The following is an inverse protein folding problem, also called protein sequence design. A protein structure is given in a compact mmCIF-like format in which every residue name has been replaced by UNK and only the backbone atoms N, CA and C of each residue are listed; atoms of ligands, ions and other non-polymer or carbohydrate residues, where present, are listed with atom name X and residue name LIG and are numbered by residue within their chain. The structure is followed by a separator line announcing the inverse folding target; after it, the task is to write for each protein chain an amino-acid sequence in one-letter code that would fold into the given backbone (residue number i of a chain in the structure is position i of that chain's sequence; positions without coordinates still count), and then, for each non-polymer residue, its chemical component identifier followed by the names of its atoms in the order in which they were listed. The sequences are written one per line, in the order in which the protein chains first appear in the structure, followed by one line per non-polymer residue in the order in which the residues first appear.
data_IF_714797898756
#
_entry.id   IF_714797898756
#
_cell.length_a   1.000
_cell.length_b   1.000
_cell.length_c   1.000
_cell.angle_alpha   90.00
_cell.angle_beta   90.00
_cell.angle_gamma   90.00
#
_symmetry.space_group_name_H-M   'P 1'
#
loop_
_entity.id
_entity.type
_entity.pdbx_description
1 polymer ?
#
# COMPACT_ATOMS: atom_id res chain seq x y z
N UNK A 1 31.99 3.42 20.73
CA UNK A 1 31.61 3.62 18.51
C UNK A 1 32.74 4.30 18.56
N UNK A 2 33.14 3.60 17.65
CA UNK A 2 34.24 4.28 16.49
C UNK A 2 33.54 4.88 15.20
N UNK A 3 33.85 6.23 14.14
CA UNK A 3 33.12 6.25 12.97
C UNK A 3 33.00 5.42 12.36
N UNK A 4 33.76 4.49 11.50
CA UNK A 4 33.82 3.56 11.02
C UNK A 4 32.27 2.57 11.26
N UNK A 5 31.84 2.83 12.58
CA UNK A 5 31.00 1.65 12.87
C UNK A 5 29.73 2.43 12.78
N UNK A 6 29.65 3.69 12.96
CA UNK A 6 28.43 4.77 12.62
C UNK A 6 28.16 4.86 11.35
N UNK A 7 28.76 5.09 10.61
CA UNK A 7 28.56 4.85 8.85
C UNK A 7 28.17 4.09 8.42
N UNK A 8 28.40 2.54 8.83
CA UNK A 8 28.26 1.34 8.40
C UNK A 8 26.70 1.10 8.96
N UNK A 9 26.60 1.67 10.25
CA UNK A 9 24.91 1.79 10.89
C UNK A 9 24.23 2.93 9.84
N UNK A 10 24.41 3.69 9.49
CA UNK A 10 23.53 4.07 8.71
C UNK A 10 23.19 4.20 7.25
N UNK A 11 24.64 3.55 6.76
CA UNK A 11 24.46 3.02 5.76
C UNK A 11 23.19 1.59 5.29
N UNK A 12 23.30 1.13 6.89
CA UNK A 12 22.70 -0.05 6.99
C UNK A 12 20.75 0.29 7.03
N UNK A 13 20.71 1.59 7.67
CA UNK A 13 18.72 1.98 7.64
C UNK A 13 18.59 2.71 6.93
N UNK A 14 19.44 3.21 5.66
CA UNK A 14 19.05 3.75 4.38
C UNK A 14 18.94 2.60 3.57
N UNK A 15 19.67 1.22 3.07
CA UNK A 15 19.27 0.27 2.64
C UNK A 15 17.84 -0.56 3.17
N UNK A 16 17.60 0.17 4.72
CA UNK A 16 16.31 -0.92 4.78
C UNK A 16 15.14 -0.39 4.99
N UNK A 17 15.07 1.32 4.92
CA UNK A 17 14.15 2.19 4.64
C UNK A 17 14.08 2.20 3.10
N UNK A 18 14.77 2.10 2.04
CA UNK A 18 14.72 2.09 0.90
C UNK A 18 13.75 0.38 0.73
N UNK A 19 14.51 -0.46 0.97
CA UNK A 19 13.59 -1.78 1.13
C UNK A 19 12.25 -1.51 1.57
N UNK A 20 12.09 -0.79 2.47
CA UNK A 20 10.93 -0.77 3.12
C UNK A 20 10.08 -0.37 2.04
N UNK A 21 10.35 1.49 1.68
CA UNK A 21 9.36 1.94 0.30
C UNK A 21 8.74 1.05 -1.24
N UNK A 22 10.28 -0.07 -1.31
CA UNK A 22 9.93 -0.47 -2.43
C UNK A 22 8.58 -1.83 -2.16
N UNK A 23 9.00 -2.23 -0.87
CA UNK A 23 7.85 -3.41 -0.62
C UNK A 23 6.47 -3.16 -0.21
N UNK A 24 6.18 -1.37 -0.53
CA UNK A 24 5.50 -0.67 -0.45
C UNK A 24 4.63 -0.15 -1.68
N UNK A 25 5.60 -0.44 -3.30
CA UNK A 25 5.48 -0.30 -4.23
C UNK A 25 5.99 1.00 -4.69
N UNK A 26 7.00 1.92 -3.82
CA UNK A 26 7.47 3.36 -4.01
C UNK A 26 8.61 3.15 -4.60
N UNK A 27 9.08 3.58 -5.72
CA UNK A 27 10.54 3.87 -6.54
C UNK A 27 11.04 4.71 -5.15
N UNK A 28 12.41 4.07 -4.92
CA UNK A 28 13.46 4.60 -4.35
C UNK A 28 14.70 4.53 -5.28
N UNK A 29 15.57 5.76 -5.26
CA UNK A 29 16.55 6.08 -5.95
C UNK A 29 17.81 6.72 -4.50
N UNK A 30 18.79 6.20 -4.31
CA UNK A 30 19.67 7.05 -3.85
C UNK A 30 20.53 8.43 -4.03
N UNK A 31 20.97 9.12 -3.39
CA UNK A 31 21.84 10.07 -3.76
C UNK A 31 22.98 9.85 -3.74
N UNK A 32 23.72 10.42 -4.38
CA UNK A 32 25.44 10.26 -4.83
C UNK A 32 25.94 11.59 -4.43
N UNK A 33 27.05 10.98 -3.61
CA UNK A 33 27.97 11.65 -2.88
C UNK A 33 27.95 12.07 -1.46
N UNK A 34 28.91 12.56 -0.60
CA UNK A 34 29.11 12.28 0.74
C UNK A 34 28.31 14.04 1.13
N UNK A 35 27.83 14.73 0.49
CA UNK A 35 27.17 15.90 0.55
C UNK A 35 26.01 15.92 -0.02
N UNK A 36 25.59 15.10 -0.44
CA UNK A 36 24.01 14.97 -1.03
C UNK A 36 22.97 15.93 0.24
N UNK A 37 21.92 16.53 -0.55
CA UNK A 37 21.00 17.08 0.01
C UNK A 37 19.65 16.31 1.07
N UNK A 38 19.89 15.36 0.75
CA UNK A 38 19.28 14.22 1.29
C UNK A 38 19.98 12.81 0.44
N UNK A 39 19.37 11.75 1.26
CA UNK A 39 19.92 10.69 1.20
C UNK A 39 18.97 10.04 0.03
N UNK A 40 17.83 9.42 0.16
CA UNK A 40 16.45 8.96 -0.57
C UNK A 40 15.71 9.82 -1.34
N UNK A 41 15.64 9.76 -2.75
CA UNK A 41 14.53 9.78 -3.18
C UNK A 41 13.49 9.36 -3.33
N UNK A 42 11.88 9.39 -2.69
CA UNK A 42 11.14 8.35 -2.85
C UNK A 42 10.11 8.58 -4.05
N UNK A 43 9.34 8.55 -4.75
CA UNK A 43 8.41 8.38 -5.92
C UNK A 43 7.73 7.47 -6.06
N UNK A 44 6.14 7.74 -6.14
CA UNK A 44 5.00 6.81 -6.95
C UNK A 44 3.48 7.25 -6.66
N UNK A 45 2.64 7.04 -7.30
CA UNK A 45 1.45 6.85 -7.33
C UNK A 45 0.58 6.35 -6.16
N UNK A 46 -0.57 6.37 -5.80
CA UNK A 46 -2.03 6.19 -4.78
C UNK A 46 -2.55 5.90 -5.48
N UNK A 47 -3.31 4.96 -5.91
CA UNK A 47 -4.94 5.04 -6.01
C UNK A 47 -5.76 5.01 -4.24
N UNK A 48 -6.76 5.30 -4.30
CA UNK A 48 -7.28 5.35 -2.71
C UNK A 48 -8.78 4.66 -3.39
N UNK A 49 -9.07 3.30 -2.35
CA UNK A 49 -9.88 3.41 -1.53
C UNK A 49 -10.59 3.64 -0.29
N UNK A 50 -11.90 4.15 -0.50
CA UNK A 50 -12.59 4.80 0.83
C UNK A 50 -13.36 3.77 1.06
N UNK A 51 -13.85 3.04 1.76
CA UNK A 51 -15.00 1.99 1.53
C UNK A 51 -15.42 1.89 3.17
N UNK A 52 -16.61 2.74 3.20
CA UNK A 52 -17.65 3.19 4.16
C UNK A 52 -18.25 1.70 5.12
N UNK A 53 -18.48 1.00 3.93
CA UNK A 53 -18.54 0.01 4.41
C UNK A 53 -18.05 -1.25 5.10
N UNK A 54 -16.74 -1.26 5.10
CA UNK A 54 -15.53 -2.01 5.54
C UNK A 54 -15.37 -1.77 7.32
N UNK A 55 -16.21 -0.59 8.08
CA UNK A 55 -15.98 -0.74 8.89
C UNK A 55 -17.19 -1.55 9.93
N UNK A 56 -18.49 -1.89 9.22
CA UNK A 56 -19.59 -2.33 9.52
C UNK A 56 -19.36 -4.00 9.08
N UNK A 57 -18.97 -4.08 8.00
CA UNK A 57 -18.67 -5.23 7.68
C UNK A 57 -17.64 -6.17 7.99
N UNK A 58 -16.58 -5.20 8.02
CA UNK A 58 -14.93 -5.80 8.27
C UNK A 58 -14.11 -6.35 6.94
N UNK A 59 -14.91 -6.07 6.08
CA UNK A 59 -14.00 -6.38 4.38
C UNK A 59 -14.36 -5.07 3.62
N UNK A 60 -13.07 -4.51 2.73
CA UNK A 60 -13.08 -3.93 2.04
C UNK A 60 -13.41 -4.99 0.54
N UNK A 61 -14.29 -3.97 -0.10
CA UNK A 61 -14.96 -4.59 -1.52
C UNK A 61 -13.98 -4.45 -3.30
N UNK A 62 -12.72 -4.65 -3.03
CA UNK A 62 -11.63 -4.26 -4.09
C UNK A 62 -12.21 -5.10 -5.50
N UNK A 63 -12.94 -3.89 -6.31
CA UNK A 63 -13.51 -3.83 -7.68
C UNK A 63 -12.33 -4.05 -8.62
N UNK A 64 -12.79 -5.41 -9.68
CA UNK A 64 -12.11 -6.17 -10.75
C UNK A 64 -12.62 -5.64 -11.79
N UNK A 65 -14.13 -6.05 -11.94
CA UNK A 65 -14.71 -5.52 -13.72
C UNK A 65 -15.81 -4.67 -13.10
N UNK A 66 -16.56 -3.84 -14.15
CA UNK A 66 -17.86 -3.00 -13.98
C UNK A 66 -18.40 -3.26 -15.18
N UNK A 67 -19.92 -4.16 -15.44
CA UNK A 67 -20.46 -4.16 -17.00
C UNK A 67 -19.54 -4.76 -17.62
N UNK A 68 -19.10 -5.83 -17.07
CA UNK A 68 -18.56 -7.08 -17.85
C UNK A 68 -16.80 -6.74 -18.51
N UNK A 69 -16.66 -5.34 -18.42
CA UNK A 69 -15.39 -4.63 -18.74
C UNK A 69 -14.31 -4.45 -17.27
N UNK A 70 -13.03 -5.29 -17.20
CA UNK A 70 -11.92 -4.42 -16.29
C UNK A 70 -12.00 -3.28 -15.96
N UNK A 71 -11.96 -2.72 -14.59
CA UNK A 71 -11.89 -1.85 -13.81
C UNK A 71 -10.96 -2.00 -12.98
N UNK A 72 -11.15 -0.88 -11.44
CA UNK A 72 -10.44 -1.16 -10.61
C UNK A 72 -9.03 -1.50 -10.53
N UNK A 73 -8.92 -2.69 -9.44
CA UNK A 73 -7.37 -2.81 -9.44
C UNK A 73 -6.82 -3.60 -10.53
N UNK A 74 -7.53 -4.17 -11.85
CA UNK A 74 -7.55 -5.18 -12.81
C UNK A 74 -7.24 -3.67 -13.79
N UNK A 75 -7.37 -2.86 -13.91
CA UNK A 75 -6.79 -1.04 -14.65
C UNK A 75 -6.00 -0.06 -13.60
N UNK A 76 -5.90 -0.47 -12.80
CA UNK A 76 -5.06 0.87 -11.98
C UNK A 76 -3.54 0.34 -12.68
N UNK A 77 -3.11 2.28 -12.50
CA UNK A 77 -1.68 2.24 -12.79
C UNK A 77 -0.47 2.56 -11.59
N UNK A 78 -1.82 2.52 -10.45
CA UNK A 78 -1.08 2.98 -9.35
C UNK A 78 0.02 2.12 -8.80
N UNK A 79 1.35 3.11 -8.25
CA UNK A 79 2.64 2.05 -7.98
C UNK A 79 1.76 1.43 -6.23
N UNK A 80 0.83 1.76 -5.93
CA UNK A 80 0.65 1.46 -4.50
C UNK A 80 -0.97 1.82 -4.54
N UNK A 81 -1.71 1.23 -3.23
CA UNK A 81 -3.07 1.44 -2.99
C UNK A 81 -3.41 1.80 -1.46
N UNK A 82 -4.22 2.58 -1.16
CA UNK A 82 -4.27 3.11 -0.27
C UNK A 82 -5.80 2.62 0.51
N UNK A 83 -6.39 1.72 1.47
CA UNK A 83 -7.59 1.28 1.78
C UNK A 83 -7.96 1.32 2.78
N UNK A 84 -8.96 2.45 3.11
CA UNK A 84 -9.19 3.36 4.12
C UNK A 84 -10.53 2.96 4.38
N UNK A 85 -10.54 1.93 6.11
CA UNK A 85 -11.89 1.95 6.68
C UNK A 85 -11.95 2.52 8.05
N UNK A 86 -12.83 3.35 8.30
CA UNK A 86 -13.29 4.24 9.21
C UNK A 86 -12.32 4.95 9.38
N UNK A 87 -11.65 5.54 10.36
CA UNK A 87 -9.53 6.56 10.62
C UNK A 87 -8.69 5.49 10.32
N UNK A 88 -8.81 4.13 9.72
CA UNK A 88 -7.13 3.48 9.58
C UNK A 88 -7.12 3.66 8.09
N UNK A 89 -6.09 3.59 7.98
CA UNK A 89 -5.77 3.81 5.97
C UNK A 89 -4.76 2.16 6.17
N UNK A 90 -4.56 1.47 5.20
CA UNK A 90 -3.23 0.32 4.56
C UNK A 90 -3.36 0.75 3.75
N UNK A 91 -1.78 1.06 3.11
CA UNK A 91 -1.13 0.97 2.11
C UNK A 91 -0.36 -0.11 1.63
N UNK A 92 -0.21 -0.60 0.70
CA UNK A 92 -0.14 -1.69 0.21
C UNK A 92 0.28 -1.63 -1.55
N UNK A 93 1.97 -1.74 -2.06
CA UNK A 93 2.00 -2.37 -3.14
C UNK A 93 0.58 -2.55 -4.25
N UNK A 94 0.73 -2.25 -5.52
CA UNK A 94 -0.77 -2.59 -6.45
C UNK A 94 -0.32 -4.30 -6.93
N UNK A 95 1.07 -4.56 -7.50
CA UNK A 95 1.04 -6.23 -7.66
C UNK A 95 0.88 -6.53 -6.51
N UNK A 96 1.29 -6.92 -5.14
CA UNK A 96 0.89 -7.08 -4.17
C UNK A 96 -0.63 -7.60 -3.52
N UNK A 97 -1.07 -6.29 -3.74
CA UNK A 97 -2.56 -6.00 -3.44
C UNK A 97 -3.26 -7.65 -4.65
N UNK A 98 -2.67 -7.21 -6.36
CA UNK A 98 -3.17 -8.17 -6.97
C UNK A 98 -2.97 -9.52 -6.53
N UNK A 99 -1.73 -9.94 -6.50
CA UNK A 99 -1.69 -11.35 -5.74
C UNK A 99 -2.37 -11.72 -4.69
N UNK A 100 -2.45 -11.00 -3.95
CA UNK A 100 -3.76 -10.99 -2.28
C UNK A 100 -5.27 -11.27 -3.04
N UNK A 101 -5.57 -10.46 -3.57
CA UNK A 101 -6.99 -10.88 -4.12
C UNK A 101 -6.94 -11.82 -5.43
N UNK A 102 -5.94 -12.44 -5.98
CA UNK A 102 -5.95 -13.93 -6.47
C UNK A 102 -6.55 -15.21 -5.94
N UNK A 103 -5.56 -14.66 -4.42
CA UNK A 103 -6.05 -15.92 -3.52
C UNK A 103 -7.49 -15.72 -3.22
N UNK A 104 -8.39 -14.87 -3.29
CA UNK A 104 -10.00 -15.10 -2.88
C UNK A 104 -10.77 -15.03 -3.96
N UNK A 105 -11.94 -15.69 -2.80
CA UNK A 105 -13.22 -16.18 -3.86
C UNK A 105 -14.14 -14.33 -4.78
N UNK A 106 -13.98 -14.81 -6.02
CA UNK A 106 -15.14 -13.21 -6.68
C UNK A 106 -16.16 -13.34 -5.88
N UNK A 107 -16.91 -11.65 -6.01
CA UNK A 107 -18.34 -11.57 -5.26
C UNK A 107 -19.11 -11.06 -6.75
N UNK A 108 -20.03 -10.96 -6.65
CA UNK A 108 -20.74 -10.18 -7.29
C UNK A 108 -21.09 -8.59 -6.00
N UNK A 109 -20.94 -7.09 -6.77
CA UNK A 109 -20.95 -6.22 -6.36
C UNK A 109 -22.29 -5.28 -6.51
N UNK A 110 -22.70 -4.41 -6.25
CA UNK A 110 -23.71 -3.13 -6.59
C UNK A 110 -23.58 -2.77 -8.19
N UNK A 111 -24.48 -2.24 -9.02
CA UNK A 111 -24.69 -1.81 -9.94
C UNK A 111 -23.61 -2.72 -11.03
N UNK A 112 -23.69 -3.67 -11.32
CA UNK A 112 -23.19 -4.71 -12.67
C UNK A 112 -21.88 -5.00 -12.18
N UNK A 113 -21.00 -4.68 -11.13
CA UNK A 113 -19.89 -4.60 -10.95
C UNK A 113 -19.11 -5.81 -9.92
N UNK A 114 -17.83 -6.58 -10.25
CA UNK A 114 -17.48 -7.75 -9.36
C UNK A 114 -16.30 -7.16 -8.99
N UNK A 115 -15.71 -7.98 -7.81
CA UNK A 115 -14.69 -7.90 -7.11
C UNK A 115 -14.32 -9.02 -6.02
N UNK A 116 -13.93 -8.48 -5.24
CA UNK A 116 -13.28 -9.52 -4.31
C UNK A 116 -13.18 -8.65 -2.49
N UNK A 117 -13.99 -9.79 -2.01
CA UNK A 117 -13.95 -9.38 -0.43
C UNK A 117 -12.44 -9.55 0.40
N UNK A 118 -11.92 -8.22 0.73
CA UNK A 118 -10.82 -8.54 1.49
C UNK A 118 -10.72 -7.92 3.02
N UNK A 119 -10.43 -8.69 4.29
CA UNK A 119 -10.69 -9.04 5.39
C UNK A 119 -9.71 -7.73 5.52
N UNK A 120 -10.30 -6.86 6.52
CA UNK A 120 -9.22 -5.90 7.44
C UNK A 120 -8.26 -6.65 8.32
N UNK A 121 -9.09 -7.28 9.11
CA UNK A 121 -7.84 -8.28 9.84
C UNK A 121 -6.75 -8.84 9.20
N UNK A 122 -7.18 -9.36 8.04
CA UNK A 122 -5.90 -10.33 7.15
C UNK A 122 -4.91 -9.17 6.58
N UNK A 123 -5.24 -8.10 6.17
CA UNK A 123 -4.79 -6.81 6.22
C UNK A 123 -3.45 -6.43 7.36
N UNK A 124 -3.83 -6.27 8.24
CA UNK A 124 -3.75 -6.14 9.65
C UNK A 124 -2.58 -7.08 10.09
N UNK A 125 -2.62 -8.44 9.23
CA UNK A 125 -1.26 -9.16 9.83
C UNK A 125 -0.65 -9.48 8.21
N UNK A 126 -0.03 -8.93 7.58
CA UNK A 126 0.44 -8.49 6.25
C UNK A 126 1.26 -7.96 7.17
N UNK A 127 2.99 -8.50 6.67
CA UNK A 127 4.30 -7.37 7.25
C UNK A 127 4.42 -6.75 6.19
N UNK A 128 4.20 -6.36 5.02
CA UNK A 128 4.48 -5.56 3.94
C UNK A 128 3.05 -4.43 3.58
N UNK A 129 1.66 -4.50 4.66
CA UNK A 129 1.15 -3.73 4.58
C UNK A 129 1.46 -2.59 5.82
N UNK A 130 1.58 -1.20 5.47
CA UNK A 130 1.88 -0.50 6.55
C UNK A 130 0.35 0.09 6.83
N UNK A 131 0.32 0.71 8.12
CA UNK A 131 -0.89 1.08 8.33
C UNK A 131 -1.03 2.78 9.11
N UNK A 132 -1.59 3.44 8.63
CA UNK A 132 -2.03 4.71 9.31
C UNK A 132 -3.33 4.67 10.54
N UNK A 133 -2.85 5.94 11.55
CA UNK A 133 -4.31 6.29 12.26
C UNK A 133 -4.53 7.61 11.66
N UNK A 134 -5.89 7.80 10.99
CA UNK A 134 -6.39 9.31 10.55
C UNK A 134 -7.14 9.77 11.69
N UNK A 135 -6.88 9.66 12.72
CA UNK A 135 -7.87 10.36 13.27
C UNK A 135 -7.65 11.17 14.07
N UNK A 136 -6.56 12.15 14.13
CA UNK A 136 -5.59 13.38 14.00
C UNK A 136 -5.99 14.68 12.67
N UNK A 137 -6.09 13.28 11.70
CA UNK A 137 -5.85 14.03 10.13
C UNK A 137 -7.59 14.64 9.50
N UNK A 138 -8.74 13.55 10.24
CA UNK A 138 -9.61 13.65 9.49
C UNK A 138 -10.44 14.79 10.22
N UNK A 139 -11.45 15.61 9.44
CA UNK A 139 -12.17 16.67 10.72
C UNK A 139 -13.08 15.59 11.54
#
# INVERSE_FOLDING_TARGET
MTWSTDKTYAEQAEHALARWYSRHGLAVEFSEGEFAAWDLYVRGSVELKHDRRAVETGNFFIETTAHGKPSGITTSKATAWALVSGRTAFLIGTEKLRVLLDTLAQRSGPDGKQGRLLPVRFLESLPYVARADLSGLLP
#
